data_IF_554053348655
#
_entry.id   IF_554053348655
#
_cell.length_a   1.000
_cell.length_b   1.000
_cell.length_c   1.000
_cell.angle_alpha   90.00
_cell.angle_beta   90.00
_cell.angle_gamma   90.00
#
_symmetry.space_group_name_H-M   'P 1'
#
loop_
_entity.id
_entity.type
_entity.pdbx_description
1 polymer ?
#
# COMPACT_ATOMS: atom_id res chain seq x y z
N UNK A 1 11.94 15.80 13.17
CA UNK A 1 11.29 15.09 13.69
C UNK A 1 9.97 14.82 13.17
N UNK A 2 9.63 13.28 12.95
CA UNK A 2 8.38 12.85 12.35
C UNK A 2 7.56 13.28 12.76
N UNK A 3 6.70 14.08 11.98
CA UNK A 3 5.14 14.33 12.79
C UNK A 3 3.78 13.54 12.29
N UNK A 4 3.15 13.08 12.26
CA UNK A 4 1.90 12.45 11.95
C UNK A 4 0.15 13.10 12.20
N UNK A 5 -0.53 13.01 11.20
CA UNK A 5 -1.86 13.87 11.60
C UNK A 5 -2.65 12.51 12.28
N UNK A 6 -2.79 12.46 13.45
CA UNK A 6 -3.79 11.30 14.48
C UNK A 6 -4.94 11.86 14.05
N UNK A 7 -5.71 11.16 13.62
CA UNK A 7 -6.98 10.83 13.16
C UNK A 7 -8.10 11.11 14.71
N UNK A 8 -7.54 10.47 15.29
CA UNK A 8 -8.38 10.57 16.99
C UNK A 8 -8.47 12.03 17.51
N UNK A 9 -6.82 12.73 17.51
CA UNK A 9 -7.04 13.76 18.14
C UNK A 9 -6.89 15.00 17.15
N UNK A 10 -7.49 15.02 15.54
CA UNK A 10 -7.76 15.89 14.75
C UNK A 10 -7.02 16.48 14.59
N UNK A 11 -5.49 16.25 14.94
CA UNK A 11 -4.38 17.55 14.56
C UNK A 11 -2.71 16.68 14.66
N UNK A 12 -2.08 17.21 13.76
CA UNK A 12 -0.57 16.54 13.47
C UNK A 12 0.13 16.88 14.96
N UNK A 13 0.88 15.55 15.42
CA UNK A 13 1.36 15.29 16.75
C UNK A 13 2.68 14.97 16.38
N UNK A 14 3.91 15.08 17.10
CA UNK A 14 5.13 14.68 16.83
C UNK A 14 4.94 13.06 17.16
N UNK A 15 5.44 12.21 16.69
CA UNK A 15 5.73 10.73 15.89
C UNK A 15 6.73 10.44 17.53
N UNK A 16 6.14 9.68 18.90
CA UNK A 16 6.92 9.40 19.69
C UNK A 16 6.36 7.89 19.88
N UNK A 17 7.50 7.07 19.93
CA UNK A 17 6.98 5.37 19.90
C UNK A 17 7.04 5.30 21.15
N UNK A 18 6.61 3.93 21.57
CA UNK A 18 5.96 3.32 22.73
C UNK A 18 7.10 2.64 23.38
N UNK A 19 8.43 2.11 22.79
CA UNK A 19 9.53 1.95 22.61
C UNK A 19 10.92 2.63 21.92
N UNK A 20 11.78 3.31 22.31
CA UNK A 20 12.42 3.88 21.40
C UNK A 20 13.34 2.87 20.57
N UNK A 21 13.13 3.38 19.08
CA UNK A 21 13.88 2.79 17.47
C UNK A 21 13.26 2.03 17.47
N UNK A 22 11.53 1.55 18.03
CA UNK A 22 11.19 1.06 17.65
C UNK A 22 9.15 1.28 17.14
N UNK A 23 8.76 0.91 15.89
CA UNK A 23 7.51 0.67 15.56
C UNK A 23 6.52 -0.37 15.26
N UNK A 24 5.59 -0.13 16.20
CA UNK A 24 4.34 -1.11 16.37
C UNK A 24 3.26 -0.70 15.68
N UNK A 25 3.36 -1.23 14.39
CA UNK A 25 2.29 -1.09 13.21
C UNK A 25 1.21 -2.09 12.68
N UNK A 26 -0.14 -1.88 13.15
CA UNK A 26 -1.14 -2.72 12.30
C UNK A 26 -1.77 -2.24 11.33
N UNK A 27 -1.81 -2.48 9.68
CA UNK A 27 -2.73 -2.16 8.89
C UNK A 27 -3.33 -3.06 8.70
N UNK A 28 -5.06 -2.29 9.00
CA UNK A 28 -5.82 -3.39 8.18
C UNK A 28 -6.03 -4.19 6.73
N UNK A 29 -5.63 -5.53 6.82
CA UNK A 29 -5.47 -6.34 5.16
C UNK A 29 -6.82 -6.63 4.70
N UNK A 30 -6.89 -6.90 4.00
CA UNK A 30 -7.72 -7.43 2.82
C UNK A 30 -9.01 -8.54 3.19
N UNK A 31 -10.15 -9.08 3.13
CA UNK A 31 -10.86 -9.54 3.23
C UNK A 31 -10.38 -10.59 1.73
N UNK A 32 -10.31 -11.68 1.53
CA UNK A 32 -9.26 -12.34 0.68
C UNK A 32 -10.25 -13.66 -0.05
N UNK A 33 -11.46 -12.69 -1.24
CA UNK A 33 -12.33 -13.36 -1.96
C UNK A 33 -12.40 -12.91 -3.30
N UNK A 34 -11.45 -11.82 -3.53
CA UNK A 34 -11.37 -11.30 -4.83
C UNK A 34 -9.64 -10.85 -5.36
N UNK A 35 -9.42 -10.50 -6.69
CA UNK A 35 -8.47 -9.92 -6.36
C UNK A 35 -8.49 -8.18 -5.61
N UNK A 36 -7.20 -7.88 -4.95
CA UNK A 36 -7.54 -6.01 -4.66
C UNK A 36 -7.91 -5.02 -5.72
N UNK A 37 -8.19 -4.53 -5.57
CA UNK A 37 -8.87 -3.08 -6.49
C UNK A 37 -8.03 -2.12 -5.92
N UNK A 38 -7.04 -1.24 -7.00
CA UNK A 38 -6.83 -0.32 -7.07
C UNK A 38 -6.75 0.72 -5.87
N UNK A 39 -8.10 0.99 -5.05
CA UNK A 39 -7.88 1.82 -4.32
C UNK A 39 -7.54 0.98 -2.71
N UNK A 40 -7.50 -0.05 -2.96
CA UNK A 40 -6.66 -1.16 -1.43
C UNK A 40 -5.75 -1.00 -2.03
N UNK A 41 -4.64 -0.82 -3.33
CA UNK A 41 -3.64 -0.64 -3.71
C UNK A 41 -3.36 0.67 -3.20
N UNK A 42 -3.37 1.38 -3.23
CA UNK A 42 -3.53 3.03 -2.70
C UNK A 42 -3.04 3.01 -1.36
N UNK A 43 -4.11 1.80 -0.35
CA UNK A 43 -3.97 1.99 1.11
C UNK A 43 -2.20 1.25 1.44
N UNK A 44 -2.41 0.14 0.53
CA UNK A 44 -1.10 -0.90 0.52
C UNK A 44 -0.15 0.00 0.03
N UNK A 45 0.12 0.79 -0.88
CA UNK A 45 1.48 1.77 -1.06
C UNK A 45 1.88 2.62 -0.47
N UNK A 46 0.84 3.25 0.33
CA UNK A 46 0.83 4.46 1.51
C UNK A 46 1.55 4.09 2.94
N UNK A 47 0.95 2.54 2.98
CA UNK A 47 1.40 2.26 4.41
C UNK A 47 2.92 1.47 4.29
N UNK A 48 3.09 1.22 2.85
CA UNK A 48 4.36 0.44 2.77
C UNK A 48 5.41 1.45 2.62
N UNK A 49 5.09 2.81 2.31
CA UNK A 49 5.48 3.84 1.44
C UNK A 49 6.26 4.32 3.48
N UNK A 50 5.26 4.60 4.16
CA UNK A 50 5.35 5.31 5.58
C UNK A 50 5.87 4.12 6.36
N UNK A 51 6.00 2.75 6.42
CA UNK A 51 6.76 1.70 6.82
C UNK A 51 8.58 2.19 6.08
N UNK A 52 8.75 2.11 4.88
CA UNK A 52 9.87 2.11 4.32
C UNK A 52 10.61 3.87 4.86
N UNK A 53 9.86 4.53 5.34
CA UNK A 53 10.22 5.70 5.88
C UNK A 53 10.69 6.08 6.97
N UNK A 54 10.33 5.09 7.89
CA UNK A 54 10.06 4.96 9.09
C UNK A 54 11.51 3.94 9.10
N UNK A 55 11.83 3.11 8.60
CA UNK A 55 12.93 2.16 7.95
C UNK A 55 13.68 3.23 7.74
N UNK A 56 14.11 3.86 7.00
CA UNK A 56 14.76 4.75 6.55
C UNK A 56 15.41 5.97 7.52
N UNK A 57 14.51 6.17 8.64
CA UNK A 57 15.15 6.81 9.56
C UNK A 57 15.52 6.66 10.66
N UNK A 58 15.66 4.92 10.51
CA UNK A 58 16.72 4.31 11.51
C UNK A 58 15.23 3.34 12.67
N UNK A 59 14.22 3.00 12.08
CA UNK A 59 13.56 2.37 13.61
C UNK A 59 13.15 0.95 13.04
N UNK A 60 13.09 0.03 13.79
CA UNK A 60 12.70 -1.23 13.36
C UNK A 60 11.49 -1.19 13.54
N UNK A 61 10.80 -1.65 12.00
CA UNK A 61 9.13 -1.71 12.08
C UNK A 61 8.78 -2.65 12.32
N UNK A 62 8.06 -3.25 13.40
CA UNK A 62 7.54 -4.56 13.33
C UNK A 62 5.58 -4.33 12.67
N UNK A 63 5.70 -4.27 11.20
CA UNK A 63 4.33 -4.50 10.62
C UNK A 63 3.70 -5.67 10.34
N UNK A 64 2.36 -5.82 10.99
CA UNK A 64 1.23 -6.69 10.70
C UNK A 64 -0.08 -6.21 10.28
N UNK A 65 -0.12 -6.75 8.69
CA UNK A 65 -1.22 -6.67 8.22
C UNK A 65 -2.19 -8.12 8.22
N UNK A 66 -3.17 -8.01 8.62
CA UNK A 66 -3.92 -9.60 8.36
C UNK A 66 -4.75 -9.81 7.01
N UNK A 67 -5.13 -10.92 6.66
CA UNK A 67 -5.75 -11.62 5.90
C UNK A 67 -7.16 -11.91 6.91
N UNK A 68 -8.29 -11.36 6.15
CA UNK A 68 -9.49 -11.97 6.70
C UNK A 68 -10.12 -12.92 5.70
N UNK A 69 -9.75 -14.02 6.34
CA UNK A 69 -10.05 -15.44 5.76
C UNK A 69 -11.14 -16.22 5.81
N UNK A 70 -12.52 -15.59 6.99
CA UNK A 70 -13.62 -16.18 7.04
C UNK A 70 -14.54 -14.48 7.06
N UNK A 71 -15.46 -14.85 6.31
CA UNK A 71 -16.37 -13.43 5.68
C UNK A 71 -18.03 -13.96 5.70
N UNK A 72 -19.02 -13.31 5.14
CA UNK A 72 -20.53 -13.44 4.98
C UNK A 72 -19.89 -13.26 3.57
N UNK A 73 -19.10 -12.64 2.51
CA UNK A 73 -18.76 -12.56 1.17
C UNK A 73 -17.86 -13.75 0.79
N UNK A 74 -16.79 -14.09 1.69
CA UNK A 74 -16.01 -15.53 1.66
C UNK A 74 -16.90 -16.86 1.39
N UNK A 75 -17.82 -16.73 2.34
CA UNK A 75 -18.70 -17.62 2.59
C UNK A 75 -19.86 -17.57 1.09
N UNK A 76 -20.46 -16.45 0.79
CA UNK A 76 -21.21 -16.27 -0.82
C UNK A 76 -20.67 -16.64 -1.85
N UNK A 77 -19.00 -16.35 -2.14
CA UNK A 77 -18.38 -16.52 -3.03
C UNK A 77 -17.89 -18.35 -3.15
N UNK A 78 -17.67 -19.33 -1.97
CA UNK A 78 -17.23 -20.25 -2.39
C UNK A 78 -18.66 -21.07 -2.34
N UNK A 79 -19.91 -20.65 -2.04
CA UNK A 79 -20.85 -21.55 -2.41
C UNK A 79 -21.59 -21.20 -4.18
N UNK A 80 -21.01 -19.99 -3.82
CA UNK A 80 -21.56 -19.90 -6.12
C UNK A 80 -20.44 -20.31 -6.64
N UNK A 81 -19.10 -21.11 -6.35
CA UNK A 81 -18.13 -21.39 -7.32
C UNK A 81 -17.69 -22.93 -6.67
N UNK A 82 -18.51 -23.27 -5.98
CA UNK A 82 -18.73 -24.77 -5.04
C UNK A 82 -17.60 -25.67 -4.49
N UNK A 83 -17.40 -25.01 -4.03
CA UNK A 83 -16.06 -24.89 -3.42
C UNK A 83 -15.92 -24.37 -1.65
N UNK A 84 -14.62 -24.67 -1.01
CA UNK A 84 -14.41 -24.08 0.53
C UNK A 84 -13.89 -22.82 0.33
N UNK A 85 -14.51 -21.91 1.87
CA UNK A 85 -14.12 -20.57 2.14
C UNK A 85 -12.50 -20.85 1.96
N UNK A 86 -11.96 -22.15 2.75
CA UNK A 86 -10.42 -22.19 3.07
C UNK A 86 -10.00 -22.31 1.29
N UNK A 87 -10.77 -22.64 0.44
CA UNK A 87 -10.16 -22.85 -0.61
C UNK A 87 -9.63 -21.33 -1.64
N UNK A 88 -11.15 -20.47 -0.97
CA UNK A 88 -11.14 -19.40 -1.90
C UNK A 88 -9.87 -18.59 -0.79
N UNK A 89 -9.97 -18.13 0.24
CA UNK A 89 -9.03 -18.25 1.17
C UNK A 89 -7.43 -18.06 0.39
N UNK A 90 -6.82 -19.07 0.45
CA UNK A 90 -5.91 -19.98 0.48
C UNK A 90 -5.29 -19.34 -1.53
N UNK A 91 -6.36 -19.18 -2.44
CA UNK A 91 -6.21 -18.84 -3.70
C UNK A 91 -5.84 -17.90 -3.52
N UNK A 92 -6.85 -16.08 -3.02
CA UNK A 92 -6.81 -15.04 -3.21
C UNK A 92 -5.61 -14.13 -2.20
N UNK A 93 -4.88 -15.33 -1.00
CA UNK A 93 -4.35 -14.97 -0.25
C UNK A 93 -2.76 -15.01 -1.51
N UNK A 94 -2.39 -16.03 -2.19
CA UNK A 94 -1.62 -15.99 -3.23
C UNK A 94 -1.55 -14.98 -4.55
N UNK A 95 -2.93 -14.42 -5.19
CA UNK A 95 -3.05 -13.33 -5.66
C UNK A 95 -2.94 -12.41 -4.93
N UNK A 96 -3.15 -12.34 -3.76
CA UNK A 96 -2.54 -10.88 -3.31
C UNK A 96 -0.86 -10.51 -3.24
N UNK A 97 -0.63 -11.90 -3.05
CA UNK A 97 0.81 -11.40 -2.78
C UNK A 97 1.57 -11.17 -4.57
N UNK A 98 0.94 -11.88 -5.14
CA UNK A 98 1.27 -11.80 -6.62
C UNK A 98 1.38 -10.39 -6.82
N UNK A 99 0.10 -9.76 -6.62
CA UNK A 99 0.11 -8.75 -7.31
C UNK A 99 0.95 -7.15 -6.48
N UNK A 100 0.80 -7.44 -4.48
CA UNK A 100 1.64 -7.14 -4.35
C UNK A 100 3.60 -6.64 -4.66
N UNK A 101 3.64 -8.20 -4.95
CA UNK A 101 4.68 -8.14 -5.40
C UNK A 101 5.53 -7.21 -6.25
N UNK A 102 4.29 -7.41 -7.64
CA UNK A 102 4.39 -6.89 -8.78
C UNK A 102 3.96 -5.39 -8.66
N UNK A 103 3.95 -4.81 -7.82
CA UNK A 103 3.87 -3.42 -7.24
C UNK A 103 4.87 -3.13 -6.25
N UNK A 104 5.78 -3.87 -5.98
CA UNK A 104 6.76 -3.36 -5.15
C UNK A 104 6.58 -3.24 -3.63
N UNK A 105 5.50 -3.73 -3.09
CA UNK A 105 5.30 -3.88 -1.72
C UNK A 105 5.91 -4.63 -0.93
N UNK A 106 6.22 -3.93 -0.08
CA UNK A 106 7.03 -5.31 0.82
C UNK A 106 6.31 -5.86 1.80
N UNK A 107 6.87 -7.55 1.87
CA UNK A 107 6.00 -8.25 3.11
C UNK A 107 5.98 -7.79 4.40
N UNK A 108 4.25 -7.72 5.08
CA UNK A 108 4.67 -8.03 6.49
C UNK A 108 5.45 -8.63 7.41
N UNK A 109 6.08 -7.71 8.45
CA UNK A 109 6.48 -9.23 9.32
C UNK A 109 5.90 -10.25 9.45
N UNK A 110 4.38 -9.85 10.06
CA UNK A 110 3.65 -11.14 10.01
C UNK A 110 2.14 -10.54 9.41
N UNK A 111 2.07 -11.57 8.56
CA UNK A 111 0.18 -11.50 7.93
C UNK A 111 -0.39 -12.76 8.27
N UNK A 112 -1.47 -12.09 9.54
CA UNK A 112 -1.78 -13.40 10.46
C UNK A 112 -3.23 -13.56 9.47
N UNK A 113 -3.95 -14.94 9.66
CA UNK A 113 -5.18 -14.97 8.99
C UNK A 113 -6.01 -15.21 10.31
N UNK A 114 -6.94 -15.04 10.16
CA UNK A 114 -7.95 -14.73 10.95
C UNK A 114 -8.97 -16.32 11.49
N UNK A 115 -9.04 -17.35 10.52
CA UNK A 115 -8.76 -18.34 11.07
C UNK A 115 -7.98 -19.35 11.66
N UNK A 116 -6.67 -18.85 11.68
CA UNK A 116 -5.47 -19.22 12.78
C UNK A 116 -5.89 -18.52 14.23
N UNK A 117 -6.49 -17.96 14.33
CA UNK A 117 -6.89 -17.14 15.90
C UNK A 117 -7.85 -17.60 16.39
N UNK A 118 -8.85 -18.20 15.72
CA UNK A 118 -10.20 -18.77 16.78
C UNK A 118 -9.92 -18.83 18.07
N UNK A 119 -9.25 -19.72 18.97
CA UNK A 119 -8.73 -19.64 19.88
C UNK A 119 -8.88 -18.85 20.54
N UNK A 120 -7.47 -17.54 19.99
CA UNK A 120 -7.35 -16.34 20.58
C UNK A 120 -8.68 -15.21 20.70
N UNK A 121 -9.79 -15.36 19.42
CA UNK A 121 -10.58 -14.87 19.48
C UNK A 121 -11.60 -15.13 20.69
N UNK A 122 -11.84 -16.35 20.50
CA UNK A 122 -13.00 -16.85 21.78
C UNK A 122 -12.12 -16.69 23.39
N UNK A 123 -11.19 -16.08 23.48
CA UNK A 123 -10.58 -15.83 24.64
C UNK A 123 -11.53 -14.79 24.87
N UNK A 124 -10.91 -13.68 23.79
CA UNK A 124 -11.06 -12.21 23.65
C UNK A 124 -12.70 -11.59 23.91
N UNK A 125 -13.41 -12.43 23.06
CA UNK A 125 -15.08 -12.39 23.54
C UNK A 125 -15.64 -12.75 24.71
N UNK A 126 -14.85 -13.53 25.15
CA UNK A 126 -15.28 -14.17 26.16
C UNK A 126 -14.83 -13.28 27.29
N UNK A 127 -13.70 -12.59 27.29
CA UNK A 127 -13.46 -11.62 28.25
C UNK A 127 -14.42 -10.59 28.13
N UNK A 128 -14.91 -10.34 26.91
CA UNK A 128 -15.65 -8.99 27.00
C UNK A 128 -17.30 -8.81 27.86
N UNK A 129 -17.42 -10.80 27.26
CA UNK A 129 -18.57 -11.10 28.08
C UNK A 129 -18.68 -11.09 29.87
N UNK A 130 -17.40 -11.32 30.20
CA UNK A 130 -16.71 -11.46 31.66
C UNK A 130 -17.03 -10.03 32.53
N UNK A 131 -16.45 -9.55 31.66
CA UNK A 131 -16.47 -7.76 32.04
C UNK A 131 -17.59 -7.13 31.59
N UNK A 132 -18.82 -7.81 31.11
CA UNK A 132 -19.75 -7.37 31.11
C UNK A 132 -20.35 -6.47 29.84
N UNK A 133 -19.17 -6.14 28.94
CA UNK A 133 -19.00 -5.26 27.51
C UNK A 133 -19.74 -6.00 26.54
N UNK A 134 -20.38 -7.08 26.88
CA UNK A 134 -20.83 -8.18 25.62
C UNK A 134 -22.22 -8.79 26.35
N UNK A 135 -22.85 -9.09 25.40
CA UNK A 135 -24.01 -10.24 25.55
C UNK A 135 -24.47 -11.26 24.63
N UNK A 136 -24.83 -12.72 25.58
CA UNK A 136 -25.02 -13.80 24.17
C UNK A 136 -26.58 -13.63 23.69
N UNK A 137 -27.05 -14.28 22.49
CA UNK A 137 -28.40 -14.17 22.56
C UNK A 137 -28.77 -15.29 21.39
N UNK A 138 -28.87 -16.40 21.56
CA UNK A 138 -29.55 -17.46 20.39
C UNK A 138 -28.32 -18.08 20.13
N UNK A 139 -26.61 -17.65 20.37
CA UNK A 139 -25.50 -17.92 20.18
C UNK A 139 -24.75 -17.57 19.72
N UNK A 140 -25.42 -15.98 19.01
CA UNK A 140 -24.82 -14.47 18.84
C UNK A 140 -23.89 -13.89 19.93
N UNK A 141 -23.01 -13.68 19.91
CA UNK A 141 -23.02 -12.52 20.88
C UNK A 141 -22.20 -10.99 20.18
N UNK A 142 -23.22 -10.47 21.26
CA UNK A 142 -22.83 -8.54 20.27
C UNK A 142 -22.37 -7.97 21.62
N UNK A 143 -21.44 -6.94 21.04
CA UNK A 143 -20.92 -5.97 21.95
C UNK A 143 -21.80 -4.74 22.33
N UNK A 144 -22.09 -4.44 23.38
CA UNK A 144 -22.92 -3.07 23.85
C UNK A 144 -22.01 -1.98 24.11
N UNK A 145 -22.29 -1.32 22.40
CA UNK A 145 -21.86 0.01 22.43
C UNK A 145 -22.26 0.98 23.60
N UNK A 146 -23.10 0.90 24.06
CA UNK A 146 -24.07 2.13 25.27
C UNK A 146 -23.38 1.92 26.45
N UNK A 147 -22.61 0.76 26.82
CA UNK A 147 -21.36 0.30 28.01
C UNK A 147 -20.09 0.93 28.06
N UNK A 148 -19.40 0.70 26.50
CA UNK A 148 -18.32 1.71 26.23
C UNK A 148 -18.27 3.37 26.49
N UNK A 149 -18.02 4.10 27.23
CA UNK A 149 -17.83 5.32 27.29
C UNK A 149 -16.82 5.97 26.48
N UNK A 150 -17.40 6.87 25.44
CA UNK A 150 -16.49 7.40 24.72
C UNK A 150 -16.83 6.75 23.45
N UNK A 151 -17.66 5.74 22.79
CA UNK A 151 -18.06 5.62 21.66
C UNK A 151 -18.28 6.26 20.59
N UNK A 152 -17.32 6.38 19.17
CA UNK A 152 -18.01 7.45 18.71
C UNK A 152 -16.39 8.43 18.53
N UNK A 153 -15.41 8.34 19.44
CA UNK A 153 -14.46 9.39 19.44
C UNK A 153 -13.25 9.12 18.54
N UNK A 154 -13.14 8.08 17.98
CA UNK A 154 -12.80 8.59 16.44
C UNK A 154 -12.95 8.70 15.09
N UNK A 155 -14.32 8.55 15.04
CA UNK A 155 -15.49 9.08 14.01
C UNK A 155 -15.90 10.42 14.26
N UNK A 156 -15.81 10.57 15.31
CA UNK A 156 -16.90 12.23 15.37
C UNK A 156 -17.74 11.93 15.25
N UNK A 157 -18.77 11.00 15.16
CA UNK A 157 -20.25 10.65 14.76
C UNK A 157 -20.87 10.95 15.94
N UNK A 158 -21.69 11.64 16.24
CA UNK A 158 -22.94 11.66 17.38
C UNK A 158 -23.90 10.03 17.13
N UNK A 159 -23.37 9.01 18.06
CA UNK A 159 -24.38 7.67 18.05
C UNK A 159 -26.10 8.26 18.01
N UNK A 160 -26.71 9.65 18.63
CA UNK A 160 -27.88 9.62 18.52
C UNK A 160 -28.53 10.07 16.76
N UNK A 161 -27.40 11.03 15.93
CA UNK A 161 -27.84 11.00 14.77
C UNK A 161 -27.52 10.01 14.10
N UNK A 162 -26.50 8.87 14.00
CA UNK A 162 -26.46 7.51 13.44
C UNK A 162 -27.91 6.82 13.54
N UNK A 163 -28.22 6.90 15.11
CA UNK A 163 -29.62 6.02 15.16
C UNK A 163 -30.71 6.36 14.77
N UNK A 164 -31.01 8.12 14.35
CA UNK A 164 -32.31 8.49 13.60
C UNK A 164 -32.25 8.62 12.15
N UNK A 165 -30.97 8.39 11.68
CA UNK A 165 -30.21 8.67 9.92
C UNK A 165 -30.30 7.02 9.48
N UNK A 166 -30.14 5.75 10.69
CA UNK A 166 -29.73 4.44 9.78
C UNK A 166 -31.47 4.08 9.84
N UNK A 167 -31.53 3.74 7.88
CA UNK A 167 -32.43 2.17 7.57
C UNK A 167 -31.57 1.01 8.10
N UNK A 168 -31.39 1.02 9.77
CA UNK A 168 -31.02 -0.33 10.18
C UNK A 168 -32.36 -1.27 10.28
N UNK A 169 -32.28 -2.35 9.29
CA UNK A 169 -33.24 -3.39 9.61
C UNK A 169 -32.72 -3.81 10.91
N UNK A 170 -33.81 -3.77 12.21
CA UNK A 170 -33.82 -3.08 13.16
C UNK A 170 -33.47 -5.43 13.03
N UNK A 171 -32.67 -5.57 14.20
CA UNK A 171 -32.93 -6.99 14.44
C UNK A 171 -33.05 -7.13 15.93
N UNK A 172 -34.24 -7.64 16.14
CA UNK A 172 -34.83 -7.53 17.51
C UNK A 172 -34.47 -8.30 18.42
N UNK A 173 -33.03 -8.78 18.25
CA UNK A 173 -32.12 -9.34 19.28
C UNK A 173 -31.44 -9.01 19.90
N UNK A 174 -30.92 -7.78 19.52
CA UNK A 174 -29.89 -6.69 19.90
C UNK A 174 -30.66 -5.88 20.68
N UNK A 175 -29.95 -5.35 22.16
CA UNK A 175 -29.99 -4.22 22.90
C UNK A 175 -30.49 -3.48 22.55
N UNK A 176 -29.96 -2.81 21.73
CA UNK A 176 -29.29 -1.48 21.04
C UNK A 176 -28.91 -1.70 19.30
N UNK A 177 -29.38 -0.70 18.68
CA UNK A 177 -29.31 -1.30 17.08
C UNK A 177 -28.32 -0.82 16.90
N UNK A 178 -27.29 0.28 17.39
CA UNK A 178 -25.84 -0.44 17.38
C UNK A 178 -24.78 -1.14 18.29
N UNK A 179 -25.82 -2.23 18.95
CA UNK A 179 -24.62 -3.22 19.10
C UNK A 179 -24.46 -4.24 17.93
N UNK A 180 -23.08 -4.03 17.81
CA UNK A 180 -22.20 -5.43 16.76
C UNK A 180 -22.08 -6.44 16.75
N UNK A 181 -22.37 -7.43 15.73
CA UNK A 181 -22.00 -9.14 16.41
C UNK A 181 -20.45 -9.01 16.71
N UNK A 182 -19.54 -9.72 17.38
CA UNK A 182 -18.03 -10.31 17.89
C UNK A 182 -18.46 -11.41 17.59
N UNK A 183 -19.01 -12.47 18.08
CA UNK A 183 -19.36 -13.60 17.76
C UNK A 183 -20.44 -13.73 16.79
N UNK A 184 -20.74 -15.19 15.82
CA UNK A 184 -21.88 -15.15 14.64
C UNK A 184 -22.11 -16.98 14.91
N UNK A 185 -23.18 -16.85 15.53
CA UNK A 185 -23.68 -18.56 15.43
C UNK A 185 -23.71 -19.03 14.03
N UNK A 186 -23.57 -20.39 14.01
CA UNK A 186 -23.49 -21.06 12.78
C UNK A 186 -24.55 -21.06 12.18
N UNK A 187 -24.89 -20.60 10.59
CA UNK A 187 -25.74 -21.00 9.85
C UNK A 187 -25.55 -22.09 9.04
N UNK A 188 -26.86 -22.95 8.38
CA UNK A 188 -26.66 -24.31 8.07
C UNK A 188 -24.93 -23.99 6.40
N UNK A 189 -24.06 -24.70 6.70
CA UNK A 189 -23.51 -24.18 5.25
C UNK A 189 -22.21 -23.83 5.38
N UNK A 190 -21.90 -23.31 6.75
CA UNK A 190 -20.90 -22.22 7.16
C UNK A 190 -20.08 -23.07 7.86
N UNK A 191 -18.72 -22.36 7.76
CA UNK A 191 -17.29 -22.84 8.64
C UNK A 191 -17.65 -22.09 9.53
N UNK A 192 -17.79 -22.98 11.18
CA UNK A 192 -17.80 -22.65 12.29
C UNK A 192 -16.95 -23.16 13.11
N UNK A 193 -16.60 -22.81 14.38
CA UNK A 193 -15.72 -23.23 15.21
C UNK A 193 -16.78 -23.23 16.87
N UNK A 194 -16.56 -24.24 17.69
CA UNK A 194 -17.12 -24.80 18.78
C UNK A 194 -16.67 -23.65 19.90
N UNK A 195 -16.79 -22.81 20.41
CA UNK A 195 -17.34 -22.46 21.43
C UNK A 195 -18.35 -22.15 22.80
N UNK A 196 -17.89 -21.25 23.94
CA UNK A 196 -19.26 -21.25 25.11
C UNK A 196 -20.14 -21.06 24.24
N UNK A 197 -20.64 -20.38 23.50
CA UNK A 197 -21.90 -20.22 23.19
C UNK A 197 -22.64 -20.99 21.73
N UNK A 198 -21.69 -21.55 21.85
CA UNK A 198 -22.18 -23.41 20.59
C UNK A 198 -21.49 -22.97 19.44
N UNK A 199 -21.72 -23.75 18.10
CA UNK A 199 -20.83 -23.70 16.96
C UNK A 199 -21.25 -22.01 16.50
N UNK A 200 -19.80 -21.31 15.80
CA UNK A 200 -19.73 -20.16 15.24
C UNK A 200 -18.55 -19.85 14.78
N UNK A 201 -18.84 -18.69 14.46
CA UNK A 201 -17.72 -17.92 13.56
C UNK A 201 -17.48 -16.03 14.23
N UNK A 202 -15.94 -15.95 13.89
CA UNK A 202 -15.51 -14.58 14.81
C UNK A 202 -16.96 -13.97 13.57
N UNK A 203 -17.15 -12.48 14.41
CA UNK A 203 -17.31 -11.58 13.86
C UNK A 203 -16.16 -10.47 12.98
N UNK A 204 -16.58 -9.63 12.36
CA UNK A 204 -15.32 -9.03 11.33
C UNK A 204 -14.58 -7.90 12.28
N UNK A 205 -15.04 -7.19 13.09
CA UNK A 205 -14.27 -6.13 14.07
C UNK A 205 -13.84 -7.11 15.00
N UNK A 206 -13.55 -8.15 15.52
CA UNK A 206 -12.65 -8.61 16.73
C UNK A 206 -11.41 -9.17 16.14
N UNK A 207 -11.51 -9.60 15.06
CA UNK A 207 -10.55 -10.14 14.52
C UNK A 207 -8.98 -9.18 14.54
N UNK A 208 -9.10 -7.94 14.01
CA UNK A 208 -8.44 -6.94 13.94
C UNK A 208 -7.56 -6.74 15.92
N UNK A 209 -8.48 -6.49 15.94
CA UNK A 209 -8.58 -6.22 18.13
C UNK A 209 -7.92 -7.49 18.22
N UNK A 210 -8.21 -8.43 18.09
CA UNK A 210 -7.62 -10.00 18.97
C UNK A 210 -6.00 -9.87 18.30
N UNK A 211 -5.84 -10.09 16.65
CA UNK A 211 -4.50 -10.52 16.49
C UNK A 211 -3.75 -9.13 16.78
N UNK A 212 -3.88 -7.73 16.35
CA UNK A 212 -3.29 -6.43 16.90
C UNK A 212 -2.40 -6.85 18.42
N UNK A 213 -3.32 -7.50 19.25
CA UNK A 213 -3.61 -7.54 20.97
C UNK A 213 -2.15 -8.69 21.01
N UNK A 214 -2.48 -9.67 20.06
CA UNK A 214 -1.60 -10.59 20.30
C UNK A 214 -0.57 -10.38 19.65
N UNK A 215 0.18 -10.10 18.76
CA UNK A 215 0.73 -9.44 17.92
C UNK A 215 1.96 -8.88 18.45
N UNK A 216 1.31 -7.34 18.90
CA UNK A 216 2.24 -6.19 18.46
C UNK A 216 1.84 -5.76 20.47
N UNK A 217 0.62 -6.50 21.17
CA UNK A 217 0.60 -5.86 22.15
C UNK A 217 -0.97 -5.60 22.80
N UNK A 218 -1.06 -4.65 23.79
CA UNK A 218 -2.13 -4.44 24.47
C UNK A 218 -2.51 -2.86 23.58
N UNK A 219 -1.46 -1.97 23.71
CA UNK A 219 -0.92 -0.61 23.54
C UNK A 219 -0.45 -1.05 21.89
N UNK A 220 -0.64 -0.55 20.88
CA UNK A 220 0.42 -0.35 19.29
C UNK A 220 0.71 1.33 19.55
N UNK A 221 1.88 1.38 18.48
CA UNK A 221 2.08 2.72 18.26
C UNK A 221 1.01 3.34 16.91
N UNK A 222 1.17 2.44 16.27
CA UNK A 222 0.08 2.91 14.82
C UNK A 222 -0.84 1.85 14.28
N UNK A 223 -2.22 2.01 14.77
CA UNK A 223 -3.59 1.71 13.57
C UNK A 223 -3.90 2.59 12.64
N UNK A 224 -3.63 1.98 11.57
CA UNK A 224 -4.30 2.11 9.99
C UNK A 224 -4.55 1.28 9.38
N UNK A 225 -5.36 2.50 8.11
CA UNK A 225 -6.18 1.58 7.11
C UNK A 225 -6.75 2.46 6.00
N UNK A 226 -7.68 2.23 5.30
CA UNK A 226 -8.34 3.36 4.90
C UNK A 226 -9.88 4.22 5.35
N UNK A 227 -10.14 5.11 4.70
CA UNK A 227 -11.00 6.29 5.40
C UNK A 227 -11.94 5.21 5.51
N UNK A 228 -12.75 4.75 4.74
CA UNK A 228 -13.79 3.55 4.85
C UNK A 228 -14.01 2.90 6.43
N UNK A 229 -12.65 2.32 6.63
CA UNK A 229 -12.89 1.73 7.82
C UNK A 229 -12.61 2.32 9.62
N UNK A 230 -12.51 3.99 8.84
CA UNK A 230 -12.52 4.83 10.23
C UNK A 230 -13.50 4.72 10.92
N UNK A 231 -15.24 4.34 10.32
CA UNK A 231 -16.44 3.86 11.02
C UNK A 231 -17.04 3.18 9.98
N UNK A 232 -17.62 1.94 10.41
CA UNK A 232 -17.66 1.59 12.01
C UNK A 232 -16.05 0.52 12.30
N UNK A 233 -15.63 0.25 11.93
CA UNK A 233 -14.71 -0.91 11.67
C UNK A 233 -13.56 -0.80 12.43
N UNK A 234 -12.86 0.45 13.05
CA UNK A 234 -11.99 0.83 13.55
C UNK A 234 -12.05 1.45 14.94
N UNK A 235 -13.15 2.05 14.88
CA UNK A 235 -14.59 2.54 16.12
C UNK A 235 -14.55 1.11 16.89
N UNK A 236 -15.11 -0.11 16.20
CA UNK A 236 -16.06 -1.30 16.97
C UNK A 236 -14.26 -1.29 17.88
N UNK A 237 -13.12 -1.65 16.71
CA UNK A 237 -11.91 -2.18 17.33
C UNK A 237 -11.28 -1.73 18.40
N UNK A 238 -11.49 -0.17 18.89
CA UNK A 238 -11.26 0.63 19.75
C UNK A 238 -12.14 -0.22 20.74
N UNK A 239 -13.29 0.16 21.03
CA UNK A 239 -14.79 -0.23 21.90
C UNK A 239 -14.03 -1.66 22.18
N UNK A 240 -13.89 -2.61 21.55
CA UNK A 240 -13.41 -3.76 21.94
C UNK A 240 -12.27 -4.05 22.63
N UNK A 241 -11.59 -3.68 22.08
CA UNK A 241 -9.47 -3.67 22.85
C UNK A 241 -9.43 -2.94 24.18
N UNK A 242 -10.11 -1.62 24.07
CA UNK A 242 -9.90 -0.78 25.21
C UNK A 242 -11.27 -0.96 26.40
N UNK A 243 -12.50 -1.81 26.22
CA UNK A 243 -13.12 -2.48 27.18
C UNK A 243 -12.33 -3.74 27.74
N UNK A 244 -11.92 -4.62 27.00
CA UNK A 244 -10.83 -5.73 27.44
C UNK A 244 -9.70 -4.94 28.22
N UNK A 245 -8.85 -4.61 27.57
CA UNK A 245 -7.54 -4.21 28.43
C UNK A 245 -7.66 -3.26 29.13
N UNK A 246 -8.67 -1.71 29.13
CA UNK A 246 -8.24 -0.60 30.17
C UNK A 246 -7.32 0.46 29.43
N UNK A 247 -6.85 0.02 28.70
CA UNK A 247 -5.83 0.76 27.97
C UNK A 247 -6.04 1.19 27.14
N UNK A 248 -5.41 2.38 26.20
CA UNK A 248 -5.92 2.74 24.64
C UNK A 248 -5.18 1.51 23.79
N UNK A 249 -5.89 1.25 23.00
CA UNK A 249 -5.42 0.34 21.67
C UNK A 249 -4.28 0.90 21.33
N UNK A 250 -4.31 2.13 20.54
CA UNK A 250 -3.65 3.00 19.69
C UNK A 250 -3.16 4.13 19.89
N UNK A 251 -1.99 4.58 19.73
CA UNK A 251 -1.47 5.92 20.11
C UNK A 251 -1.79 6.70 18.87
N UNK A 252 -1.22 6.44 17.53
CA UNK A 252 -1.42 7.04 16.75
C UNK A 252 -2.64 6.44 15.56
N UNK A 253 -3.51 7.13 14.94
CA UNK A 253 -4.57 6.36 13.97
C UNK A 253 -4.60 7.04 12.74
N UNK A 254 -4.03 6.49 11.44
CA UNK A 254 -3.50 7.08 10.10
C UNK A 254 -5.19 6.50 9.21
N UNK A 255 -5.02 7.29 8.24
CA UNK A 255 -6.33 6.64 7.39
C UNK A 255 -5.69 7.13 5.98
N UNK A 256 -5.45 6.27 5.15
CA UNK A 256 -5.98 7.22 3.61
C UNK A 256 -6.89 7.33 3.27
N UNK A 257 -7.18 8.21 2.45
CA UNK A 257 -8.39 8.77 1.88
C UNK A 257 -8.02 8.07 0.09
N UNK A 258 -9.81 8.04 -0.24
CA UNK A 258 -10.25 7.17 -1.08
C UNK A 258 -9.44 7.63 -2.93
N UNK A 259 -9.72 6.72 -3.81
CA UNK A 259 -9.26 6.97 -4.58
C UNK A 259 -10.77 6.65 -5.17
N UNK A 260 -11.51 8.00 -6.02
CA UNK A 260 -12.12 8.21 -7.52
C UNK A 260 -11.46 7.53 -8.66
N UNK A 261 -12.47 7.06 -9.67
CA UNK A 261 -12.38 6.85 -10.87
C UNK A 261 -13.37 8.07 -11.60
N UNK A 262 -12.40 8.54 -12.56
CA UNK A 262 -13.09 9.46 -13.58
C UNK A 262 -13.60 10.79 -12.46
N UNK A 263 -13.51 11.10 -11.17
CA UNK A 263 -14.00 12.04 -10.44
C UNK A 263 -15.43 11.45 -9.74
N UNK A 264 -15.69 9.82 -10.08
CA UNK A 264 -16.97 9.20 -9.58
C UNK A 264 -16.19 8.14 -8.25
N UNK A 265 -17.01 7.94 -7.22
CA UNK A 265 -16.76 6.76 -6.23
C UNK A 265 -16.41 5.28 -6.99
N UNK A 266 -15.46 4.48 -6.39
CA UNK A 266 -15.18 3.59 -7.78
C UNK A 266 -16.07 2.45 -7.14
N UNK A 267 -17.14 1.84 -8.05
CA UNK A 267 -17.83 0.73 -7.80
C UNK A 267 -18.27 -0.43 -8.90
N UNK A 268 -18.70 -1.59 -8.23
CA UNK A 268 -18.54 -2.75 -9.34
C UNK A 268 -20.26 -2.16 -10.04
N UNK A 269 -21.38 -1.41 -9.79
CA UNK A 269 -22.87 -1.17 -10.51
C UNK A 269 -22.51 0.20 -11.71
N UNK A 270 -21.12 0.80 -11.87
CA UNK A 270 -20.54 1.57 -12.29
C UNK A 270 -19.88 1.74 -13.47
N UNK A 271 -19.42 0.09 -13.52
CA UNK A 271 -18.03 -0.63 -13.80
C UNK A 271 -17.00 0.03 -14.35
N UNK A 272 -16.40 1.21 -13.17
CA UNK A 272 -15.49 1.58 -12.49
C UNK A 272 -14.36 1.10 -12.25
N UNK A 273 -14.58 -0.21 -11.62
CA UNK A 273 -13.73 -1.03 -10.67
C UNK A 273 -13.21 -1.62 -11.64
N UNK A 274 -11.38 -1.21 -11.40
CA UNK A 274 -10.21 -1.67 -11.59
C UNK A 274 -9.59 -2.74 -10.60
N UNK A 275 -9.21 -3.43 -11.25
CA UNK A 275 -8.03 -4.46 -9.83
C UNK A 275 -6.71 -3.75 -10.22
N UNK A 276 -5.84 -4.16 -9.03
CA UNK A 276 -4.63 -3.49 -9.60
C UNK A 276 -3.37 -4.18 -10.36
N UNK A 277 -3.65 -5.65 -10.66
CA UNK A 277 -3.43 -6.71 -12.25
C UNK A 277 -3.92 -5.62 -13.71
N UNK A 278 -5.07 -5.51 -13.60
CA UNK A 278 -5.60 -5.09 -14.57
C UNK A 278 -4.51 -3.93 -14.95
N UNK A 279 -4.38 -2.86 -14.30
CA UNK A 279 -3.44 -1.73 -14.39
C UNK A 279 -1.79 -1.76 -14.62
N UNK A 280 -1.55 -3.36 -13.86
CA UNK A 280 -0.04 -3.53 -14.22
C UNK A 280 -0.03 -4.11 -15.72
N UNK A 281 -0.98 -4.49 -15.89
CA UNK A 281 -0.63 -5.28 -17.31
C UNK A 281 -0.35 -3.87 -18.69
N UNK A 282 -0.70 -2.82 -17.98
CA UNK A 282 -1.13 -1.57 -19.06
C UNK A 282 0.18 -0.80 -18.47
N UNK A 283 0.81 -0.76 -17.08
CA UNK A 283 1.90 0.20 -16.48
C UNK A 283 2.50 -0.58 -15.48
N UNK A 284 3.94 0.32 -15.68
CA UNK A 284 5.30 -0.42 -14.69
C UNK A 284 4.77 0.33 -13.09
N UNK A 285 4.95 -0.64 -12.27
CA UNK A 285 4.51 -0.58 -10.45
C UNK A 285 5.45 1.08 -10.44
N UNK A 286 6.19 1.35 -10.62
CA UNK A 286 7.16 2.79 -10.51
C UNK A 286 5.57 3.83 -11.20
N UNK A 287 4.92 3.46 -12.45
CA UNK A 287 4.21 4.90 -12.81
C UNK A 287 2.86 4.83 -11.33
N UNK A 288 2.31 3.76 -11.41
CA UNK A 288 1.20 3.88 -10.36
C UNK A 288 1.69 3.73 -9.47
N UNK A 289 2.81 3.17 -8.22
CA UNK A 289 3.29 4.31 -6.85
C UNK A 289 3.56 5.37 -7.23
N UNK A 290 4.39 6.24 -8.24
CA UNK A 290 4.03 7.35 -8.33
C UNK A 290 2.84 8.36 -8.85
N UNK A 291 1.63 7.91 -9.31
CA UNK A 291 0.32 8.56 -9.11
C UNK A 291 -0.50 8.29 -7.90
N UNK A 292 -0.33 7.34 -6.96
CA UNK A 292 -0.78 6.84 -6.06
C UNK A 292 0.09 7.77 -4.81
N UNK A 293 1.07 8.29 -4.74
CA UNK A 293 2.26 9.06 -4.02
C UNK A 293 2.35 10.81 -4.85
N UNK A 294 1.84 10.85 -5.61
CA UNK A 294 1.52 12.52 -6.12
C UNK A 294 0.83 13.19 -5.47
N UNK A 295 -0.39 12.85 -4.88
CA UNK A 295 -1.22 13.45 -3.89
C UNK A 295 -1.07 12.57 -2.29
N UNK A 296 -1.05 13.89 -1.10
CA UNK A 296 -0.80 13.49 0.12
C UNK A 296 -1.82 12.53 -0.04
N UNK A 297 -1.60 11.35 1.40
CA UNK A 297 -2.30 10.14 1.58
C UNK A 297 -3.72 10.48 1.84
N UNK A 298 -3.82 11.95 2.63
CA UNK A 298 -5.38 11.63 3.30
C UNK A 298 -5.58 12.43 2.14
N UNK A 299 -5.49 12.91 1.28
CA UNK A 299 -6.08 13.67 0.21
C UNK A 299 -7.23 12.53 -0.65
N UNK A 300 -8.22 12.43 -1.29
CA UNK A 300 -8.70 12.12 -2.36
C UNK A 300 -7.36 12.17 -3.54
N UNK A 301 -7.48 10.93 -4.10
CA UNK A 301 -6.84 10.70 -5.67
C UNK A 301 -7.91 10.51 -6.50
N UNK A 302 -7.79 11.09 -7.71
CA UNK A 302 -8.48 10.78 -8.68
C UNK A 302 -8.04 10.14 -9.76
N UNK A 303 -8.17 8.55 -10.02
CA UNK A 303 -7.53 8.12 -11.17
C UNK A 303 -8.29 7.99 -12.62
N UNK A 304 -7.54 8.09 -13.39
CA UNK A 304 -7.81 8.24 -14.89
C UNK A 304 -6.85 8.16 -15.67
N UNK A 305 -7.25 7.51 -16.75
CA UNK A 305 -5.79 7.35 -17.97
C UNK A 305 -4.97 8.64 -18.42
N UNK A 306 -5.46 9.68 -18.13
CA UNK A 306 -5.01 10.78 -18.41
C UNK A 306 -3.54 11.20 -17.51
N UNK A 307 -4.24 10.47 -15.82
CA UNK A 307 -3.16 10.94 -14.54
C UNK A 307 -2.58 10.07 -14.65
N UNK A 308 -2.68 8.89 -15.44
CA UNK A 308 -1.62 7.40 -15.69
C UNK A 308 -1.06 7.94 -16.93
N UNK A 309 -0.92 8.65 -17.83
CA UNK A 309 0.03 8.92 -18.98
C UNK A 309 0.70 10.12 -18.57
N UNK A 310 0.05 11.09 -17.84
CA UNK A 310 1.06 12.14 -16.67
C UNK A 310 2.34 11.91 -15.64
N UNK A 311 1.71 10.60 -14.88
CA UNK A 311 2.80 9.86 -14.13
C UNK A 311 3.89 9.46 -14.86
N UNK A 312 3.38 8.90 -15.91
CA UNK A 312 4.62 7.50 -16.95
C UNK A 312 5.23 8.42 -17.32
N UNK A 313 5.17 9.81 -18.06
CA UNK A 313 6.06 11.05 -18.36
C UNK A 313 6.99 11.32 -17.46
N UNK A 314 6.58 11.20 -16.17
CA UNK A 314 7.35 12.03 -14.97
C UNK A 314 8.49 10.80 -14.58
N UNK A 315 7.86 9.63 -14.68
CA UNK A 315 8.59 8.43 -14.07
C UNK A 315 9.52 8.21 -14.93
N UNK A 316 9.11 8.39 -16.65
CA UNK A 316 10.39 8.60 -17.70
C UNK A 316 11.42 9.77 -17.41
N UNK A 317 10.86 10.88 -16.97
CA UNK A 317 12.15 11.90 -16.92
C UNK A 317 12.86 11.50 -15.83
N UNK A 318 12.53 11.30 -15.02
CA UNK A 318 13.36 10.51 -13.52
C UNK A 318 14.31 9.15 -14.13
N UNK A 319 14.14 8.39 -14.99
CA UNK A 319 14.40 7.20 -15.50
C UNK A 319 15.97 7.78 -16.47
N UNK A 320 15.58 8.63 -17.23
CA UNK A 320 16.04 9.16 -18.29
C UNK A 320 17.21 9.90 -17.32
N UNK A 321 16.76 10.73 -16.28
CA UNK A 321 18.47 11.35 -15.84
C UNK A 321 19.14 10.12 -14.96
N UNK A 322 18.36 8.99 -14.48
CA UNK A 322 19.40 7.72 -14.20
C UNK A 322 20.17 7.34 -15.84
N UNK A 323 19.66 7.18 -15.84
CA UNK A 323 20.05 6.94 -17.39
C UNK A 323 21.70 7.90 -17.62
N UNK A 324 21.56 8.86 -17.86
CA UNK A 324 22.70 9.81 -18.31
C UNK A 324 23.16 9.84 -17.42
N UNK A 325 23.15 9.16 -16.04
CA UNK A 325 24.23 9.09 -15.22
C UNK A 325 24.85 8.45 -15.16
N UNK A 326 24.34 6.92 -15.00
CA UNK A 326 24.77 5.65 -15.75
C UNK A 326 25.72 5.62 -16.76
N UNK A 327 24.99 5.93 -18.18
CA UNK A 327 26.02 6.71 -19.21
C UNK A 327 27.32 7.16 -18.93
N UNK A 328 27.71 8.83 -17.91
CA UNK A 328 28.14 9.35 -17.72
C UNK A 328 29.86 8.20 -16.51
N UNK A 329 29.18 7.31 -15.89
CA UNK A 329 29.84 6.56 -15.47
C UNK A 329 30.66 5.45 -15.83
N UNK A 330 30.31 5.51 -17.13
CA UNK A 330 31.05 4.68 -18.33
C UNK A 330 31.98 4.93 -19.29
N UNK A 331 31.07 6.49 -19.03
CA UNK A 331 32.14 7.34 -20.65
C UNK A 331 33.43 7.96 -19.96
N UNK A 332 32.95 8.78 -18.54
CA UNK A 332 33.79 9.40 -18.14
C UNK A 332 35.60 9.11 -17.95
N UNK A 333 36.25 9.84 -18.37
CA UNK A 333 38.09 9.12 -17.77
C UNK A 333 38.40 9.15 -16.46
N UNK A 334 38.33 10.23 -15.88
CA UNK A 334 38.42 10.85 -15.02
C UNK A 334 37.85 10.16 -13.43
N UNK A 335 38.52 9.27 -12.57
CA UNK A 335 37.92 8.48 -11.66
C UNK A 335 37.34 9.43 -10.14
N UNK A 336 38.57 9.64 -9.88
CA UNK A 336 38.26 10.54 -8.46
C UNK A 336 37.36 12.07 -8.70
N UNK A 337 36.72 12.72 -7.85
CA UNK A 337 36.72 14.22 -7.73
C UNK A 337 37.47 15.29 -7.38
N UNK A 338 37.31 16.16 -7.85
CA UNK A 338 38.26 17.33 -7.27
C UNK A 338 37.29 18.32 -6.28
N UNK A 339 38.23 19.40 -5.69
CA UNK A 339 37.69 20.30 -4.48
C UNK A 339 36.23 20.64 -5.38
N UNK A 340 35.96 21.35 -5.81
CA UNK A 340 34.62 21.85 -6.89
C UNK A 340 33.75 20.92 -6.71
N UNK A 341 33.56 19.31 -7.33
CA UNK A 341 32.59 18.99 -7.12
C UNK A 341 32.71 18.48 -6.39
N UNK A 342 33.63 17.98 -4.81
CA UNK A 342 33.43 17.27 -3.54
C UNK A 342 32.53 18.86 -3.36
N UNK A 343 32.49 20.10 -2.84
CA UNK A 343 31.90 21.03 -2.66
C UNK A 343 30.26 20.98 -3.22
N UNK A 344 30.11 20.79 -4.47
CA UNK A 344 29.38 20.65 -4.93
C UNK A 344 28.51 19.19 -4.64
N UNK A 345 28.99 18.20 -4.66
CA UNK A 345 28.29 17.12 -3.97
C UNK A 345 27.87 17.21 -2.72
N UNK A 346 28.57 18.27 -1.57
CA UNK A 346 27.63 18.56 -0.20
C UNK A 346 26.69 19.38 -0.68
N UNK A 347 26.80 20.59 -1.90
CA UNK A 347 25.78 21.35 -1.81
C UNK A 347 24.51 20.06 -2.20
N UNK A 348 24.33 19.15 -3.23
CA UNK A 348 23.10 18.08 -3.17
C UNK A 348 22.37 17.89 -1.70
N UNK A 349 23.45 17.62 -0.62
CA UNK A 349 22.48 17.75 0.58
C UNK A 349 21.17 18.23 1.00
N UNK A 350 21.28 19.54 0.48
CA UNK A 350 20.01 20.51 0.47
C UNK A 350 18.80 19.76 0.11
N UNK A 351 18.76 18.61 -0.95
CA UNK A 351 17.76 18.10 -1.48
C UNK A 351 17.20 17.15 -1.09
N UNK A 352 18.00 16.50 -0.31
CA UNK A 352 17.47 15.31 1.03
C UNK A 352 17.45 15.61 2.43
N UNK A 353 17.46 16.94 2.72
CA UNK A 353 17.10 17.80 3.80
C UNK A 353 15.48 18.08 3.51
N UNK A 354 15.42 18.68 2.57
CA UNK A 354 14.06 19.02 1.83
C UNK A 354 12.86 18.02 1.52
N UNK A 355 13.92 16.62 1.68
CA UNK A 355 12.90 15.39 1.06
C UNK A 355 12.85 15.02 2.40
N UNK A 356 13.47 15.11 3.64
CA UNK A 356 13.50 14.45 4.72
C UNK A 356 12.33 15.45 5.39
N UNK A 357 12.52 17.18 5.49
CA UNK A 357 11.80 17.85 5.59
C UNK A 357 10.43 17.60 5.44
N UNK A 358 10.18 16.82 4.56
CA UNK A 358 8.96 16.88 3.79
C UNK A 358 8.56 15.82 4.64
N UNK A 359 8.80 14.51 4.35
CA UNK A 359 8.85 13.04 4.58
C UNK A 359 8.22 13.57 6.55
N UNK A 360 9.09 14.05 7.03
CA UNK A 360 8.73 14.35 8.34
C UNK A 360 7.46 14.86 8.64
N UNK A 361 6.90 15.89 7.51
CA UNK A 361 5.88 16.61 7.78
C UNK A 361 4.38 15.91 7.39
N UNK A 362 3.92 14.73 8.12
CA UNK A 362 3.44 13.50 7.97
C UNK A 362 3.01 12.85 6.74
N UNK A 363 4.53 12.53 6.26
CA UNK A 363 4.38 12.04 5.13
C UNK A 363 4.18 12.54 4.08
N UNK A 364 4.39 13.47 3.36
CA UNK A 364 4.13 14.49 2.50
C UNK A 364 5.49 13.49 1.23
N UNK A 365 4.22 13.04 0.52
CA UNK A 365 5.38 12.45 -0.19
C UNK A 365 5.42 13.26 -1.81
N UNK A 366 4.27 13.79 -2.07
CA UNK A 366 3.86 14.92 -3.11
C UNK A 366 4.98 16.02 -3.08
N UNK A 367 5.05 16.42 -2.10
CA UNK A 367 6.43 17.54 -1.72
C UNK A 367 7.77 17.01 -2.30
N UNK A 368 7.79 15.93 -1.03
CA UNK A 368 9.24 14.94 -1.35
C UNK A 368 9.56 14.38 -2.67
N UNK A 369 8.59 13.90 -3.62
CA UNK A 369 8.84 14.18 -4.98
C UNK A 369 9.56 14.83 -5.60
N UNK A 370 9.03 15.95 -5.24
CA UNK A 370 9.44 17.80 -6.10
C UNK A 370 10.84 17.56 -5.56
N UNK A 371 11.42 17.41 -4.61
CA UNK A 371 12.45 17.92 -3.74
C UNK A 371 13.31 16.69 -4.95
N UNK A 372 13.21 15.46 -5.26
CA UNK A 372 13.97 14.44 -5.76
C UNK A 372 14.01 15.19 -7.26
N UNK A 373 12.85 15.43 -7.63
CA UNK A 373 12.78 16.05 -9.57
C UNK A 373 14.14 17.90 -9.54
N UNK A 374 13.74 18.41 -7.80
CA UNK A 374 14.85 19.30 -8.42
C UNK A 374 16.55 19.12 -7.83
N UNK A 375 16.81 17.78 -7.30
CA UNK A 375 17.81 16.82 -7.73
C UNK A 375 18.41 16.68 -9.11
N UNK A 376 17.62 15.89 -9.54
CA UNK A 376 18.07 15.23 -10.82
C UNK A 376 18.23 16.56 -11.82
N UNK A 377 16.88 17.89 -11.50
CA UNK A 377 17.42 19.22 -12.41
C UNK A 377 18.84 19.63 -12.11
N UNK A 378 19.54 19.92 -10.97
CA UNK A 378 20.47 20.24 -10.38
C UNK A 378 21.03 19.48 -11.23
N UNK A 379 21.43 18.14 -11.19
CA UNK A 379 22.86 17.14 -11.34
C UNK A 379 22.74 17.20 -13.18
N UNK A 380 21.37 16.81 -13.81
CA UNK A 380 21.66 17.18 -14.68
C UNK A 380 22.43 18.17 -15.89
N UNK A 381 22.44 19.66 -15.03
CA UNK A 381 22.85 20.57 -15.48
C UNK A 381 24.31 21.01 -15.22
N UNK A 382 24.62 20.48 -13.78
CA UNK A 382 25.56 20.30 -13.12
C UNK A 382 27.05 19.33 -13.45
N UNK A 383 26.20 18.16 -14.12
CA UNK A 383 27.53 17.04 -13.95
C UNK A 383 27.13 16.49 -15.87
N UNK A 384 28.55 16.63 -15.93
CA UNK A 384 28.63 16.23 -17.32
C UNK A 384 29.88 15.62 -17.81
N UNK A 385 30.31 15.24 -19.12
CA UNK A 385 31.16 14.39 -19.83
C UNK A 385 32.82 14.80 -18.95
N UNK A 386 32.32 16.35 -18.56
CA UNK A 386 33.85 16.32 -17.71
C UNK A 386 34.08 16.26 -16.97
N UNK A 387 32.62 15.78 -15.68
CA UNK A 387 32.62 15.40 -14.27
C UNK A 387 33.75 14.14 -13.71
N UNK A 388 33.72 13.82 -12.74
CA UNK A 388 34.55 12.65 -12.69
C UNK A 388 33.47 11.45 -12.69
N UNK A 389 33.39 10.00 -13.04
CA UNK A 389 32.83 9.01 -12.59
C UNK A 389 32.59 9.04 -10.88
N UNK A 390 33.21 9.42 -9.87
CA UNK A 390 32.99 9.37 -8.72
C UNK A 390 31.76 10.41 -8.51
N UNK A 391 31.77 11.60 -8.91
CA UNK A 391 30.41 12.32 -8.90
C UNK A 391 29.37 12.19 -9.53
N UNK A 392 29.28 11.17 -10.64
CA UNK A 392 28.24 10.57 -11.51
C UNK A 392 27.31 9.46 -10.23
N UNK A 393 28.62 8.38 -9.67
CA UNK A 393 28.14 7.64 -8.94
C UNK A 393 27.03 8.28 -7.78
N UNK A 394 28.34 8.51 -7.34
CA UNK A 394 27.31 9.86 -5.85
C UNK A 394 25.78 10.48 -6.05
N UNK A 395 25.74 11.09 -7.39
CA UNK A 395 24.54 11.91 -7.22
C UNK A 395 23.48 11.18 -7.52
N UNK A 396 24.04 9.42 -8.92
CA UNK A 396 22.75 8.52 -8.72
C UNK A 396 22.52 7.48 -7.89
N UNK A 397 23.56 7.30 -6.84
CA UNK A 397 22.96 7.01 -5.16
C UNK A 397 22.34 7.46 -4.67
N UNK A 398 22.33 9.05 -4.42
CA UNK A 398 21.24 9.79 -3.94
C UNK A 398 20.04 9.84 -4.46
N UNK A 399 19.95 9.74 -6.08
CA UNK A 399 18.53 9.68 -6.56
C UNK A 399 17.89 8.84 -5.88
N UNK A 400 18.69 7.28 -5.51
CA UNK A 400 17.83 5.86 -5.49
C UNK A 400 17.60 6.14 -3.99
N UNK A 401 18.74 6.59 -3.50
CA UNK A 401 18.04 6.43 -1.72
C UNK A 401 17.14 7.45 -1.69
N UNK A 402 17.06 8.27 -2.22
CA UNK A 402 15.83 8.93 -1.65
C UNK A 402 14.76 8.56 -2.83
N UNK A 403 14.51 7.49 -3.47
CA UNK A 403 13.27 6.65 -4.04
C UNK A 403 13.10 5.36 -3.31
N UNK A 404 14.28 5.34 -2.59
CA UNK A 404 13.87 3.65 -1.80
C UNK A 404 12.79 3.84 -1.24
N UNK A 405 12.33 4.63 0.06
CA UNK A 405 11.71 5.24 0.77
C UNK A 405 9.98 4.88 0.18
N UNK A 406 10.38 5.57 -1.05
CA UNK A 406 8.86 5.73 -1.78
C UNK A 406 8.93 4.11 -2.83
N UNK A 407 9.31 3.06 -2.68
CA UNK A 407 8.98 2.01 -3.28
C UNK A 407 9.90 2.15 -4.74
N UNK A 408 10.01 3.15 -5.02
CA UNK A 408 10.44 3.52 -6.80
C UNK A 408 12.08 3.67 -7.32
N UNK A 409 12.26 3.76 -8.52
CA UNK A 409 13.51 4.40 -9.14
C UNK A 409 14.87 3.76 -8.63
N UNK A 410 15.00 2.00 -8.32
CA UNK A 410 15.92 1.34 -7.70
C UNK A 410 16.20 0.59 -9.13
N UNK A 411 15.89 0.74 -10.49
CA UNK A 411 16.01 -0.22 -11.53
C UNK A 411 17.18 0.67 -12.47
N UNK A 412 18.24 -0.22 -12.55
CA UNK A 412 19.17 -0.01 -14.08
C UNK A 412 18.41 0.15 -15.39
N UNK A 413 19.11 1.13 -15.76
CA UNK A 413 18.66 1.60 -17.38
C UNK A 413 18.59 0.86 -18.49
N UNK A 414 20.09 0.49 -18.05
CA UNK A 414 21.11 -0.72 -18.94
C UNK A 414 20.73 -1.85 -19.21
N UNK A 415 20.09 -2.51 -17.72
CA UNK A 415 19.34 -4.26 -18.30
C UNK A 415 18.23 -3.39 -19.32
N UNK A 416 17.39 -3.08 -18.68
CA UNK A 416 15.61 -2.29 -19.19
C UNK A 416 15.57 -2.06 -20.78
N UNK A 417 16.74 -1.26 -21.05
CA UNK A 417 16.97 -1.05 -22.72
C UNK A 417 17.45 -1.96 -23.18
N UNK A 418 18.21 -3.03 -22.72
CA UNK A 418 18.86 -4.40 -23.31
C UNK A 418 17.61 -5.02 -23.57
N UNK A 419 16.70 -5.33 -22.70
CA UNK A 419 15.46 -6.39 -22.63
C UNK A 419 14.34 -6.06 -23.34
N UNK A 420 14.54 -4.44 -23.88
CA UNK A 420 13.42 -4.35 -24.69
C UNK A 420 13.43 -4.13 -25.97
N UNK A 421 15.05 -3.49 -26.08
CA UNK A 421 15.68 -3.66 -27.62
C UNK A 421 15.31 -5.01 -27.87
N UNK A 422 15.95 -5.80 -27.07
CA UNK A 422 15.59 -7.40 -27.69
C UNK A 422 13.98 -8.30 -27.45
N UNK A 423 13.28 -7.53 -26.90
CA UNK A 423 11.93 -7.88 -27.03
C UNK A 423 10.97 -7.24 -28.23
N UNK A 424 11.76 -5.78 -29.08
CA UNK A 424 11.11 -5.48 -29.69
C UNK A 424 12.20 -5.81 -30.99
N UNK A 425 13.12 -6.38 -31.22
CA UNK A 425 13.81 -7.40 -32.17
C UNK A 425 13.22 -8.14 -32.53
N UNK A 426 12.84 -9.09 -31.18
CA UNK A 426 11.66 -10.54 -31.53
C UNK A 426 10.48 -9.96 -32.02
N UNK A 427 9.60 -9.02 -31.56
CA UNK A 427 7.96 -8.69 -31.98
C UNK A 427 8.88 -8.40 -33.38
N UNK A 428 9.70 -7.80 -34.05
CA UNK A 428 9.99 -7.29 -35.23
C UNK A 428 10.10 -8.48 -36.31
N UNK A 429 10.92 -9.38 -35.39
CA UNK A 429 11.26 -10.66 -36.55
C UNK A 429 10.28 -11.83 -36.53
N UNK A 430 9.24 -11.70 -35.45
CA UNK A 430 8.10 -12.56 -35.44
C UNK A 430 7.13 -11.68 -36.56
N UNK A 431 7.09 -10.01 -36.61
CA UNK A 431 6.15 -9.68 -37.59
C UNK A 431 6.78 -9.98 -39.37
N UNK A 432 8.19 -10.17 -39.45
CA UNK A 432 8.60 -10.55 -40.56
C UNK A 432 8.21 -12.15 -40.89
N UNK A 433 8.32 -13.08 -40.66
CA UNK A 433 7.41 -14.30 -40.61
C UNK A 433 6.16 -14.50 -40.82
N UNK A 434 5.17 -13.37 -40.02
CA UNK A 434 3.90 -13.01 -40.52
C UNK A 434 3.85 -12.53 -41.65
N UNK A 435 4.73 -12.26 -42.21
CA UNK A 435 4.59 -10.70 -43.56
C UNK A 435 3.76 -9.60 -43.11
N UNK A 436 4.07 -9.35 -41.64
CA UNK A 436 3.65 -8.15 -41.57
C UNK A 436 4.87 -7.23 -41.86
N UNK A 437 4.86 -6.43 -42.96
CA UNK A 437 6.56 -6.08 -42.99
C UNK A 437 5.96 -4.54 -42.33
N UNK A 438 4.94 -3.65 -42.40
CA UNK A 438 4.29 -2.55 -41.66
C UNK A 438 4.94 -2.55 -40.41
N UNK A 439 4.70 -3.35 -39.43
CA UNK A 439 4.95 -3.43 -38.29
C UNK A 439 5.96 -3.54 -38.22
N UNK A 440 7.08 -4.34 -38.84
CA UNK A 440 8.55 -4.46 -39.12
C UNK A 440 9.29 -3.27 -39.18
N UNK A 441 8.54 -2.79 -40.02
CA UNK A 441 9.20 -1.26 -40.48
C UNK A 441 9.03 -0.28 -39.87
N UNK A 442 7.84 -0.41 -38.96
CA UNK A 442 7.46 0.81 -37.94
C UNK A 442 8.60 0.73 -36.78
N UNK A 443 8.53 -0.78 -36.34
CA UNK A 443 9.94 -1.12 -35.15
C UNK A 443 11.28 -0.71 -35.46
N UNK A 444 11.91 -0.89 -36.28
CA UNK A 444 13.06 -0.51 -36.72
C UNK A 444 13.33 0.96 -36.59
N UNK A 445 12.18 2.16 -37.21
CA UNK A 445 11.73 3.09 -37.79
C UNK A 445 11.93 3.71 -35.73
N UNK A 446 11.49 3.37 -35.09
CA UNK A 446 11.05 3.84 -33.73
C UNK A 446 12.81 3.32 -32.97
N UNK A 447 13.07 2.36 -33.04
CA UNK A 447 14.23 1.78 -32.74
C UNK A 447 15.41 3.08 -33.06
N UNK A 448 15.09 3.13 -34.17
CA UNK A 448 16.01 4.36 -34.97
C UNK A 448 16.19 5.78 -34.66
N UNK A 449 15.06 6.04 -34.05
CA UNK A 449 14.14 7.53 -33.46
C UNK A 449 15.37 7.14 -32.15
N UNK A 450 15.22 6.39 -31.49
CA UNK A 450 15.52 5.75 -29.97
C UNK A 450 17.55 6.02 -30.04
N UNK A 451 18.03 6.20 -31.60
CA UNK A 451 19.75 6.15 -31.70
C UNK A 451 20.06 4.84 -31.55
N UNK A 452 19.46 3.56 -31.73
CA UNK A 452 19.54 2.16 -32.08
C UNK A 452 19.63 1.53 -33.42
N UNK A 453 20.56 1.13 -33.81
CA UNK A 453 20.71 0.50 -35.62
C UNK A 453 20.71 -0.77 -35.56
N UNK A 454 19.81 -1.37 -36.11
CA UNK A 454 20.23 -2.95 -36.13
C UNK A 454 20.70 -3.59 -37.43
N UNK A 455 21.71 -4.60 -37.29
CA UNK A 455 22.43 -4.89 -38.12
C UNK A 455 21.84 -6.13 -38.33
N UNK A 456 20.95 -6.58 -39.22
CA UNK A 456 20.66 -8.45 -39.87
C UNK A 456 21.60 -9.01 -39.98
N UNK A 457 21.98 -10.12 -39.31
CA UNK A 457 23.36 -10.77 -39.57
C UNK A 457 22.89 -12.34 -39.60
N UNK A 458 23.79 -13.52 -40.40
CA UNK A 458 23.39 -14.80 -40.61
C UNK A 458 23.09 -15.47 -38.97
N UNK A 459 23.68 -15.20 -38.29
CA UNK A 459 23.43 -15.36 -36.51
C UNK A 459 22.38 -14.94 -35.60
N UNK A 460 21.38 -14.31 -36.68
CA UNK A 460 21.14 -13.24 -35.83
C UNK A 460 20.53 -11.62 -36.07
N UNK A 461 20.09 -10.94 -35.44
CA UNK A 461 19.94 -9.39 -35.28
C UNK A 461 21.23 -9.01 -34.40
N UNK A 462 21.89 -7.81 -34.63
CA UNK A 462 22.60 -7.25 -33.62
C UNK A 462 21.92 -6.27 -34.03
N UNK A 463 22.16 -5.20 -32.68
CA UNK A 463 22.18 -3.73 -32.04
C UNK A 463 23.19 -2.82 -31.83
N UNK A 464 23.72 -1.69 -32.01
CA UNK A 464 24.54 -0.74 -31.60
C UNK A 464 23.37 0.34 -31.40
N UNK A 465 24.09 1.42 -30.64
CA UNK A 465 23.74 2.73 -29.91
C UNK A 465 24.42 3.80 -31.25
N UNK A 466 23.83 4.88 -31.26
CA UNK A 466 24.74 5.61 -32.55
C UNK A 466 24.76 6.72 -31.55
#
# INVERSE_FOLDING_TARGET
MIKVYNTLNKKKEEFIPLTPGEVKMYVCGPTVYNFFHIGNGRTFIVFDTIRRYFEYRGFKVDFVQNFTDIDDKMIKKANEEGTTVKKIGDTYIKEYYQDADALNIERATVNPRATEFIGEIIKFVKGLVDKGYAYEVDGDVYFSTKKFEGYGKLSGQNIEDLQSGARISVDERKKDPMDFAIWKAQKPGEPAWNSPWGMGRPGWHIECSCMAKKLLGETIDIHAGGSDLKFPHHENEIAQSEALTGEPFARYWLHSAFVNVNNEKMSKSLNNFFTAREILERYDADVIRFLMLSAHYRQQLNFSEDLLESAKASVERIYNAIGNLENLIDEVSREEMNEEEKAYLESLNKYKEKYIEKMDDDFNTADAITAIFDLIKDSNTNITIDSSKELAQKALELIRELGAPLGMFQKSTKGNLEEEIEALIAKRQQARKDRDFALADKIRDELKDRGIVLEDTPQGVRWKMI
#
